data_IF_774941985242
#
_entry.id   IF_774941985242
#
_cell.length_a   1.000
_cell.length_b   1.000
_cell.length_c   1.000
_cell.angle_alpha   90.00
_cell.angle_beta   90.00
_cell.angle_gamma   90.00
#
_symmetry.space_group_name_H-M   'P 1'
#
loop_
_entity.id
_entity.type
_entity.pdbx_description
1 polymer ?
#
# COMPACT_ATOMS: atom_id res chain seq x y z
N UNK A 1 57.80 37.87 -48.36
CA UNK A 1 58.39 37.53 -46.97
C UNK A 1 56.47 37.56 -46.43
N UNK A 2 56.49 36.04 -45.73
CA UNK A 2 55.38 35.64 -44.69
C UNK A 2 55.47 36.74 -43.40
N UNK A 3 54.40 37.30 -42.75
CA UNK A 3 53.63 36.72 -41.80
C UNK A 3 53.64 37.72 -40.20
N UNK A 4 52.62 37.75 -39.28
CA UNK A 4 51.63 37.24 -39.04
C UNK A 4 50.87 38.12 -37.96
N UNK A 5 50.44 38.80 -37.73
CA UNK A 5 48.59 38.42 -37.05
C UNK A 5 48.90 37.71 -35.57
N UNK A 6 48.00 39.40 -34.86
CA UNK A 6 47.68 39.57 -33.81
C UNK A 6 46.68 37.96 -33.24
N UNK A 7 47.09 37.37 -32.32
CA UNK A 7 46.03 36.69 -31.81
C UNK A 7 45.93 36.93 -30.19
N UNK A 8 44.26 37.57 -29.56
CA UNK A 8 43.75 38.02 -28.65
C UNK A 8 43.09 36.69 -28.64
N UNK A 9 43.57 36.05 -27.69
CA UNK A 9 42.60 34.70 -26.87
C UNK A 9 41.39 35.49 -25.96
N UNK A 10 40.04 35.38 -26.67
CA UNK A 10 39.29 35.79 -25.67
C UNK A 10 38.56 34.36 -25.65
N UNK A 11 38.83 34.33 -23.52
CA UNK A 11 38.18 33.26 -23.29
C UNK A 11 36.43 33.76 -23.19
N UNK A 12 35.79 32.73 -23.94
CA UNK A 12 34.31 32.47 -23.21
C UNK A 12 34.29 31.80 -22.09
N UNK A 13 33.52 32.71 -21.32
CA UNK A 13 33.00 32.52 -19.84
C UNK A 13 31.71 31.69 -20.41
N UNK A 14 31.50 30.64 -20.45
CA UNK A 14 29.79 29.83 -20.73
C UNK A 14 29.17 30.50 -19.51
N UNK A 15 28.18 31.22 -19.84
CA UNK A 15 26.93 31.26 -18.96
C UNK A 15 26.13 29.91 -19.17
N UNK A 16 26.02 29.69 -17.72
CA UNK A 16 25.15 28.32 -18.01
C UNK A 16 23.19 28.64 -18.20
N UNK A 17 23.26 28.43 -19.30
CA UNK A 17 21.65 29.56 -19.73
C UNK A 17 21.07 27.71 -19.57
N UNK A 18 20.36 28.23 -18.20
CA UNK A 18 19.52 27.06 -17.86
C UNK A 18 17.81 26.90 -18.55
N UNK A 19 17.59 25.95 -19.01
CA UNK A 19 16.31 25.99 -19.88
C UNK A 19 15.37 25.78 -18.89
N UNK A 20 14.12 26.50 -19.72
CA UNK A 20 13.35 26.95 -18.60
C UNK A 20 11.95 25.95 -19.00
N UNK A 21 11.67 25.06 -18.41
CA UNK A 21 10.77 24.02 -18.64
C UNK A 21 9.20 24.49 -18.33
N UNK A 22 8.79 25.36 -16.75
CA UNK A 22 7.39 25.85 -16.89
C UNK A 22 7.71 27.17 -15.79
N UNK A 23 6.86 27.98 -16.07
CA UNK A 23 6.67 28.94 -15.14
C UNK A 23 5.71 29.01 -14.59
N UNK A 24 5.85 29.81 -13.06
CA UNK A 24 4.74 29.33 -12.16
C UNK A 24 4.79 30.43 -11.07
N UNK A 25 3.80 31.51 -11.37
CA UNK A 25 3.59 32.82 -11.06
C UNK A 25 5.06 33.43 -11.28
N UNK A 26 5.97 33.63 -10.14
CA UNK A 26 7.13 34.32 -9.98
C UNK A 26 8.36 33.50 -10.14
N UNK A 27 7.99 32.32 -9.85
CA UNK A 27 8.79 31.06 -9.83
C UNK A 27 9.09 30.29 -11.50
N UNK A 28 9.87 29.57 -11.59
CA UNK A 28 10.31 28.49 -12.72
C UNK A 28 10.76 27.10 -12.33
N UNK A 29 10.62 26.33 -13.02
CA UNK A 29 11.39 25.22 -13.05
C UNK A 29 11.97 24.99 -14.19
N UNK A 30 13.58 24.29 -13.72
CA UNK A 30 14.26 24.66 -14.87
C UNK A 30 14.62 23.34 -15.40
N UNK A 31 14.76 23.06 -16.41
CA UNK A 31 15.15 21.25 -17.05
C UNK A 31 16.09 20.35 -16.03
N UNK A 32 16.90 21.23 -15.42
CA UNK A 32 18.18 20.72 -14.06
C UNK A 32 17.00 19.91 -12.84
N UNK A 33 16.12 20.91 -12.81
CA UNK A 33 15.62 20.37 -11.39
C UNK A 33 14.33 19.38 -11.86
N UNK A 34 13.92 19.50 -12.84
CA UNK A 34 12.92 18.39 -13.60
C UNK A 34 13.99 16.98 -13.87
N UNK A 35 15.05 17.09 -14.31
CA UNK A 35 16.20 16.13 -14.28
C UNK A 35 16.58 15.58 -13.01
N UNK A 36 16.89 15.94 -12.15
CA UNK A 36 17.05 15.75 -10.57
C UNK A 36 15.57 15.06 -10.38
N UNK A 37 14.57 15.85 -10.17
CA UNK A 37 13.76 15.27 -9.47
C UNK A 37 13.08 13.56 -10.49
N UNK A 38 13.50 13.80 -11.46
CA UNK A 38 12.89 12.54 -12.34
C UNK A 38 14.00 11.04 -12.39
N UNK A 39 15.27 11.61 -11.81
CA UNK A 39 16.55 10.80 -11.58
C UNK A 39 16.26 9.90 -10.36
N UNK A 40 15.47 11.07 -9.26
CA UNK A 40 15.04 10.85 -7.91
C UNK A 40 13.84 9.50 -8.04
N UNK A 41 12.96 9.67 -8.81
CA UNK A 41 11.72 9.56 -8.83
C UNK A 41 12.24 7.45 -9.56
N UNK A 42 12.79 7.81 -10.52
CA UNK A 42 13.41 6.51 -10.95
C UNK A 42 14.06 5.76 -10.41
N UNK A 43 15.10 5.54 -9.60
CA UNK A 43 15.72 5.20 -8.74
C UNK A 43 14.88 4.74 -7.57
N UNK A 44 14.35 5.70 -6.90
CA UNK A 44 13.14 4.96 -5.84
C UNK A 44 12.42 3.66 -6.43
N UNK A 45 11.66 3.85 -7.48
CA UNK A 45 10.77 3.03 -8.24
C UNK A 45 11.86 1.91 -8.65
N UNK A 46 12.56 1.77 -9.28
CA UNK A 46 13.65 0.64 -9.65
C UNK A 46 14.13 0.17 -8.38
N UNK A 47 13.84 0.95 -7.69
CA UNK A 47 14.86 -0.16 -6.03
C UNK A 47 13.53 -1.40 -5.34
N UNK A 48 11.84 -0.65 -5.72
CA UNK A 48 11.12 -1.36 -5.32
C UNK A 48 10.27 -2.66 -6.38
N UNK A 49 9.97 -1.99 -7.71
CA UNK A 49 9.49 -2.28 -8.98
C UNK A 49 10.19 -3.33 -9.99
N UNK A 50 10.22 -4.87 -10.52
CA UNK A 50 10.98 -4.75 -11.31
C UNK A 50 9.99 -5.42 -13.11
N UNK A 51 10.39 -4.86 -13.60
CA UNK A 51 9.87 -5.91 -15.04
C UNK A 51 8.60 -5.13 -15.82
N UNK A 52 7.84 -5.91 -16.70
CA UNK A 52 6.46 -5.30 -17.30
C UNK A 52 5.73 -3.81 -16.31
N UNK A 53 5.74 -4.84 -14.58
CA UNK A 53 5.13 -3.77 -13.71
C UNK A 53 5.69 -2.11 -13.18
N UNK A 54 6.92 -2.63 -13.28
CA UNK A 54 7.85 -1.14 -13.05
C UNK A 54 8.08 -0.52 -14.55
N UNK A 55 8.11 -0.99 -15.64
CA UNK A 55 7.36 0.42 -16.80
C UNK A 55 6.23 0.75 -16.99
N UNK A 56 5.12 -0.27 -16.51
CA UNK A 56 3.66 0.23 -16.75
C UNK A 56 3.75 1.77 -15.62
N UNK A 57 4.01 1.74 -14.36
CA UNK A 57 4.18 2.63 -13.06
C UNK A 57 4.94 3.74 -13.60
N UNK A 58 6.14 3.35 -13.78
CA UNK A 58 7.18 4.11 -14.02
C UNK A 58 6.53 5.52 -15.55
N UNK A 59 6.49 4.95 -16.30
CA UNK A 59 5.86 5.86 -17.52
C UNK A 59 4.34 6.71 -17.06
N UNK A 60 3.74 6.21 -16.45
CA UNK A 60 2.73 6.89 -15.77
C UNK A 60 2.89 8.15 -15.04
N UNK A 61 4.10 7.51 -14.06
CA UNK A 61 4.67 8.78 -13.38
C UNK A 61 5.47 9.80 -14.10
N UNK A 62 6.10 9.43 -14.93
CA UNK A 62 6.71 10.08 -16.04
C UNK A 62 5.71 10.96 -16.80
N UNK A 63 4.40 10.91 -16.93
CA UNK A 63 3.83 11.35 -18.06
C UNK A 63 3.24 12.58 -16.95
N UNK A 64 2.91 12.28 -15.30
CA UNK A 64 2.23 13.48 -14.75
C UNK A 64 4.12 13.97 -13.51
N UNK A 65 4.85 13.79 -14.14
CA UNK A 65 5.76 14.54 -13.15
C UNK A 65 6.23 15.84 -13.24
N UNK A 66 5.88 16.64 -14.74
CA UNK A 66 5.56 17.85 -14.77
C UNK A 66 4.91 18.71 -13.86
N UNK A 67 3.42 18.11 -14.14
CA UNK A 67 2.10 18.16 -13.59
C UNK A 67 2.08 18.24 -11.90
N UNK A 68 3.28 17.19 -11.34
CA UNK A 68 3.45 16.78 -9.83
C UNK A 68 4.18 18.20 -9.41
N UNK A 69 5.31 18.81 -10.55
CA UNK A 69 6.19 19.41 -9.97
C UNK A 69 5.55 20.94 -10.00
N UNK A 70 4.67 21.47 -11.18
CA UNK A 70 3.65 22.27 -11.12
C UNK A 70 3.53 22.82 -9.79
N UNK A 71 2.46 21.55 -9.52
CA UNK A 71 1.32 21.34 -8.25
C UNK A 71 1.52 21.81 -6.63
N UNK A 72 3.55 21.01 -6.52
CA UNK A 72 4.08 21.82 -5.51
C UNK A 72 4.41 22.80 -5.37
N UNK A 73 5.04 23.29 -6.37
CA UNK A 73 5.34 24.56 -5.92
C UNK A 73 4.40 25.39 -5.82
N UNK A 74 3.30 25.18 -6.54
CA UNK A 74 1.52 26.18 -6.00
C UNK A 74 1.33 26.31 -4.91
N UNK A 75 1.60 24.58 -4.39
CA UNK A 75 1.51 24.21 -2.69
C UNK A 75 2.56 25.13 -1.82
N UNK A 76 3.41 25.13 -2.46
CA UNK A 76 4.61 25.83 -1.38
C UNK A 76 4.75 27.21 -1.46
N UNK A 77 4.35 27.96 -2.56
CA UNK A 77 3.83 29.12 -2.70
C UNK A 77 2.48 29.54 -1.69
N UNK A 78 2.02 29.05 -1.91
CA UNK A 78 0.45 29.59 -0.85
C UNK A 78 1.05 29.36 0.28
N UNK A 79 1.69 28.34 1.06
CA UNK A 79 1.91 27.82 2.06
C UNK A 79 3.19 28.55 2.56
N UNK A 80 4.02 29.11 2.00
CA UNK A 80 4.90 30.46 2.04
C UNK A 80 4.28 32.03 2.19
N UNK A 81 3.16 32.49 1.71
CA UNK A 81 2.42 33.57 1.76
C UNK A 81 1.18 33.65 2.82
N UNK A 82 1.27 32.24 3.68
CA UNK A 82 0.16 31.87 5.01
C UNK A 82 1.07 32.36 5.78
N UNK A 83 2.38 32.10 5.95
CA UNK A 83 3.64 32.42 6.96
C UNK A 83 3.31 31.10 8.11
N UNK A 84 3.33 29.81 7.60
CA UNK A 84 2.63 29.03 8.44
C UNK A 84 4.46 28.37 9.18
N UNK A 85 4.49 28.24 10.28
CA UNK A 85 5.98 27.53 11.20
C UNK A 85 5.76 25.91 11.61
N UNK A 86 6.69 25.56 10.46
CA UNK A 86 6.79 24.34 10.94
C UNK A 86 8.22 23.38 11.36
N UNK A 87 8.59 24.75 12.16
CA UNK A 87 9.95 24.78 12.75
C UNK A 87 10.08 23.27 14.25
N UNK A 88 8.88 23.13 14.64
CA UNK A 88 8.75 22.24 15.90
C UNK A 88 8.54 20.68 15.14
N UNK A 89 7.88 20.97 14.28
CA UNK A 89 7.48 19.81 12.92
C UNK A 89 8.99 19.57 12.27
N UNK A 90 9.64 19.76 11.68
CA UNK A 90 10.86 19.53 11.38
C UNK A 90 11.64 19.24 12.39
N UNK A 91 11.84 19.57 13.76
CA UNK A 91 12.70 18.78 14.68
C UNK A 91 11.93 17.70 14.97
N UNK A 92 10.96 17.42 15.32
CA UNK A 92 9.89 16.36 15.59
C UNK A 92 10.40 14.86 14.57
N UNK A 93 10.53 15.78 13.43
CA UNK A 93 10.61 14.62 12.16
C UNK A 93 11.98 14.23 11.98
N UNK A 94 12.90 15.20 12.19
CA UNK A 94 14.03 14.37 12.88
C UNK A 94 14.79 14.04 13.80
N UNK A 95 13.93 14.15 14.99
CA UNK A 95 13.96 13.35 16.17
C UNK A 95 13.46 11.71 15.81
N UNK A 96 12.37 11.56 15.43
CA UNK A 96 11.91 10.24 14.73
C UNK A 96 12.94 9.92 13.98
N UNK A 97 13.19 10.32 12.86
CA UNK A 97 14.25 9.63 11.50
C UNK A 97 15.54 9.22 12.55
N UNK A 98 15.79 10.23 13.02
CA UNK A 98 17.33 9.46 14.14
C UNK A 98 16.79 8.42 15.36
N UNK A 99 15.70 8.23 15.91
CA UNK A 99 15.07 6.97 16.49
C UNK A 99 15.26 5.87 15.34
N UNK A 100 14.54 6.11 14.93
CA UNK A 100 14.22 4.95 13.60
C UNK A 100 15.34 4.41 12.71
N UNK A 101 16.24 5.54 13.08
CA UNK A 101 17.83 4.66 12.22
C UNK A 101 18.74 4.42 13.33
N UNK A 102 18.92 4.48 14.88
CA UNK A 102 19.59 4.54 15.74
C UNK A 102 20.89 5.71 15.44
N UNK A 103 20.43 6.86 15.65
CA UNK A 103 21.65 7.98 15.52
C UNK A 103 21.37 8.35 16.74
N UNK A 104 22.33 8.38 17.37
CA UNK A 104 22.06 9.09 18.83
C UNK A 104 22.47 10.31 18.93
N UNK A 105 23.39 11.22 17.88
CA UNK A 105 23.27 12.55 17.90
C UNK A 105 23.40 12.89 16.25
N UNK A 106 23.47 14.88 16.45
CA UNK A 106 23.14 15.43 15.05
C UNK A 106 24.22 15.38 14.01
N UNK A 107 25.33 15.19 15.07
CA UNK A 107 26.75 15.02 14.16
C UNK A 107 26.81 13.86 13.70
N UNK A 108 26.24 12.61 14.10
CA UNK A 108 26.24 11.36 13.23
C UNK A 108 25.03 11.44 12.17
N UNK A 109 23.96 12.19 12.54
CA UNK A 109 22.93 12.51 11.58
C UNK A 109 23.73 13.31 10.47
N UNK A 110 24.41 14.57 10.80
CA UNK A 110 24.89 15.27 9.41
C UNK A 110 25.89 14.49 8.71
N UNK A 111 26.59 13.30 9.48
CA UNK A 111 27.87 12.94 8.42
C UNK A 111 27.24 11.68 8.00
N UNK A 112 26.04 11.04 8.08
CA UNK A 112 24.94 10.18 7.96
C UNK A 112 24.87 10.82 6.07
N UNK A 113 24.33 12.12 6.22
CA UNK A 113 23.50 12.48 5.15
C UNK A 113 25.02 12.57 4.25
N UNK A 114 26.00 13.38 4.60
CA UNK A 114 26.65 14.18 3.68
C UNK A 114 27.18 12.61 3.00
N UNK A 115 27.77 11.44 3.80
CA UNK A 115 27.74 9.85 3.21
C UNK A 115 27.06 9.48 1.93
N UNK A 116 25.73 10.00 2.25
CA UNK A 116 24.20 9.85 0.97
C UNK A 116 25.15 10.71 -0.23
N UNK A 117 25.77 12.24 -0.15
CA UNK A 117 25.88 13.10 -0.65
C UNK A 117 25.02 14.44 -0.31
N UNK A 118 23.97 14.22 0.38
CA UNK A 118 23.33 15.26 0.76
C UNK A 118 23.66 16.60 1.78
N UNK A 119 23.42 17.77 1.15
CA UNK A 119 24.18 18.86 2.91
C UNK A 119 23.44 18.47 3.58
N UNK A 120 23.22 18.46 4.71
CA UNK A 120 22.23 18.90 5.81
C UNK A 120 21.26 20.34 5.80
N UNK A 121 21.81 21.26 5.16
CA UNK A 121 20.91 22.34 4.93
C UNK A 121 19.62 22.26 3.40
N UNK A 122 20.27 21.55 2.69
CA UNK A 122 19.39 21.19 1.77
C UNK A 122 18.73 20.24 2.15
N UNK A 123 18.65 18.55 3.09
CA UNK A 123 18.05 18.39 3.67
C UNK A 123 17.02 19.10 4.86
N UNK A 124 16.70 19.55 5.53
CA UNK A 124 16.39 20.90 6.20
C UNK A 124 15.48 21.71 5.20
N UNK A 125 15.96 21.92 4.16
CA UNK A 125 15.07 22.77 3.14
C UNK A 125 13.83 21.72 2.89
N UNK A 126 14.34 20.71 2.53
CA UNK A 126 13.55 19.52 1.91
C UNK A 126 11.98 19.53 2.59
N UNK A 127 12.79 18.94 3.71
CA UNK A 127 11.74 18.29 4.92
C UNK A 127 10.55 19.71 5.24
N UNK A 128 11.38 20.99 5.32
CA UNK A 128 9.99 22.33 5.68
C UNK A 128 9.48 22.47 4.65
N UNK A 129 10.02 22.21 3.61
CA UNK A 129 9.38 22.76 2.34
C UNK A 129 7.72 21.51 2.11
N UNK A 130 7.91 20.27 2.11
CA UNK A 130 7.70 19.10 2.63
C UNK A 130 6.63 19.15 3.58
N UNK A 131 7.06 20.12 5.01
CA UNK A 131 6.25 20.20 5.86
C UNK A 131 4.83 21.36 5.60
N UNK A 132 5.44 22.09 5.22
CA UNK A 132 4.54 23.72 4.72
C UNK A 132 3.55 22.98 3.62
N UNK A 133 3.78 22.06 2.42
CA UNK A 133 2.29 21.83 2.12
C UNK A 133 1.86 20.72 2.97
N UNK A 134 2.26 20.13 3.69
CA UNK A 134 1.49 19.36 4.19
C UNK A 134 0.24 20.19 5.00
N UNK A 135 1.26 21.09 5.71
CA UNK A 135 -0.13 21.93 6.86
C UNK A 135 -0.79 22.73 6.11
N UNK A 136 -0.50 22.98 4.69
CA UNK A 136 -1.54 23.83 4.02
C UNK A 136 -2.44 23.00 3.67
N UNK A 137 -2.35 22.24 3.15
CA UNK A 137 -3.51 21.03 2.81
C UNK A 137 -4.30 20.55 4.04
N UNK A 138 -3.47 20.62 5.41
CA UNK A 138 -4.56 20.33 5.99
C UNK A 138 -5.01 21.44 6.87
N UNK A 139 -4.94 22.75 6.68
CA UNK A 139 -5.69 23.97 7.30
C UNK A 139 -6.64 24.34 6.16
N UNK A 140 -6.60 23.80 4.67
CA UNK A 140 -7.42 24.21 3.33
C UNK A 140 -8.09 23.02 3.48
N UNK A 141 -7.71 22.03 3.12
CA UNK A 141 -8.53 20.98 3.29
C UNK A 141 -9.16 19.98 4.23
N UNK A 142 -8.22 19.38 4.99
CA UNK A 142 -8.47 18.59 5.99
C UNK A 142 -9.83 18.92 7.13
N UNK A 143 -9.44 20.45 7.57
CA UNK A 143 -10.39 21.40 8.92
C UNK A 143 -10.96 21.65 7.94
N UNK A 144 -12.33 21.67 6.73
CA UNK A 144 -13.13 21.86 6.11
C UNK A 144 -13.89 20.83 6.92
N UNK A 145 -13.23 19.33 6.37
CA UNK A 145 -14.60 18.08 6.60
C UNK A 145 -14.82 17.89 7.81
N UNK A 146 -16.09 17.95 7.46
CA UNK A 146 -17.02 17.54 8.86
C UNK A 146 -17.80 16.02 8.30
N UNK A 147 -17.60 14.80 8.80
CA UNK A 147 -18.49 13.88 9.03
C UNK A 147 -19.16 13.48 10.23
N UNK A 148 -20.93 13.74 9.84
CA UNK A 148 -21.55 13.70 10.59
C UNK A 148 -22.36 12.28 10.69
N UNK A 149 -22.80 11.80 12.21
CA UNK A 149 -23.12 10.23 12.49
C UNK A 149 -24.13 9.95 12.01
N UNK A 150 -25.09 11.25 11.19
CA UNK A 150 -25.93 10.85 10.54
C UNK A 150 -25.63 10.03 8.77
N UNK A 151 -24.56 10.73 8.31
CA UNK A 151 -23.92 10.38 7.23
C UNK A 151 -23.34 8.79 7.58
N UNK A 152 -22.55 8.46 8.63
CA UNK A 152 -22.01 7.30 9.47
C UNK A 152 -23.29 6.42 9.50
N UNK A 153 -24.36 6.76 10.07
CA UNK A 153 -25.17 5.23 9.54
C UNK A 153 -25.83 5.47 8.73
N UNK A 154 -26.03 5.88 7.71
CA UNK A 154 -26.30 6.46 6.27
C UNK A 154 -25.63 4.98 5.51
N UNK A 155 -24.29 5.12 5.74
CA UNK A 155 -23.22 4.37 4.96
C UNK A 155 -23.58 3.29 5.72
N UNK A 156 -23.54 2.97 6.79
CA UNK A 156 -24.01 1.64 7.34
C UNK A 156 -24.66 0.83 6.76
N UNK A 157 -25.43 1.35 6.75
CA UNK A 157 -27.01 1.07 6.46
C UNK A 157 -27.30 0.63 4.75
N UNK A 158 -26.38 1.35 3.97
CA UNK A 158 -26.49 1.28 2.51
C UNK A 158 -25.43 0.16 1.98
N UNK A 159 -24.39 0.12 2.80
CA UNK A 159 -23.51 -0.59 2.88
C UNK A 159 -23.42 -2.00 4.08
N UNK A 160 -24.16 -2.65 4.68
CA UNK A 160 -24.03 -3.67 5.77
C UNK A 160 -23.38 -4.80 5.10
N UNK A 161 -23.69 -5.08 3.68
CA UNK A 161 -22.68 -6.76 3.43
C UNK A 161 -21.14 -5.98 3.59
N UNK A 162 -20.81 -5.24 3.68
CA UNK A 162 -19.29 -4.46 3.98
C UNK A 162 -18.87 -5.63 5.39
N UNK A 163 -19.94 -5.19 6.04
CA UNK A 163 -20.00 -5.54 8.26
C UNK A 163 -20.09 -6.99 7.85
N UNK A 164 -20.51 -7.29 7.86
CA UNK A 164 -20.99 -8.83 7.12
C UNK A 164 -19.72 -9.58 8.04
N UNK A 165 -19.37 -10.33 8.89
CA UNK A 165 -18.31 -11.25 9.66
C UNK A 165 -19.30 -12.46 9.26
N UNK A 166 -18.67 -13.32 8.30
CA UNK A 166 -18.84 -14.68 7.44
C UNK A 166 -18.66 -15.53 8.57
N UNK A 167 -19.75 -16.79 8.53
CA UNK A 167 -19.70 -17.93 9.19
C UNK A 167 -17.84 -18.24 9.27
N UNK A 168 -17.44 -18.77 10.75
CA UNK A 168 -15.87 -19.31 10.85
C UNK A 168 -16.48 -20.91 11.10
N UNK A 169 -15.60 -21.84 10.97
CA UNK A 169 -16.09 -23.41 11.56
C UNK A 169 -14.73 -23.76 11.77
N UNK A 170 -14.43 -24.37 12.75
CA UNK A 170 -13.53 -24.64 13.42
C UNK A 170 -13.23 -26.19 12.92
N UNK A 171 -12.78 -26.73 11.53
CA UNK A 171 -12.06 -27.52 11.48
C UNK A 171 -11.18 -28.58 11.73
N UNK A 172 -11.17 -29.69 11.93
CA UNK A 172 -10.51 -31.19 11.83
C UNK A 172 -10.57 -32.01 10.59
N UNK A 173 -9.79 -32.53 9.98
CA UNK A 173 -9.32 -33.07 8.65
C UNK A 173 -8.42 -33.99 8.70
N UNK A 174 -8.82 -35.34 8.40
CA UNK A 174 -8.20 -36.83 7.75
C UNK A 174 -8.20 -36.42 6.48
N UNK A 175 -6.43 -35.72 6.15
CA UNK A 175 -6.10 -35.99 4.55
C UNK A 175 -5.79 -37.38 3.84
N UNK A 176 -6.37 -37.49 2.82
CA UNK A 176 -5.19 -39.04 1.82
C UNK A 176 -5.65 -37.90 0.73
N UNK A 177 -4.12 -38.12 -0.14
CA UNK A 177 -3.42 -37.90 -0.92
C UNK A 177 -4.21 -38.82 -1.91
N UNK A 178 -3.82 -38.52 -3.23
CA UNK A 178 -4.52 -39.05 -4.84
C UNK A 178 -3.21 -39.36 -5.46
N UNK A 179 -2.16 -38.37 -5.19
CA UNK A 179 -0.77 -39.05 -5.81
C UNK A 179 0.06 -40.09 -5.30
N UNK A 180 0.16 -40.63 -4.12
CA UNK A 180 0.66 -41.44 -2.48
C UNK A 180 -0.11 -43.38 -3.25
N UNK A 181 -1.09 -43.03 -3.77
CA UNK A 181 -2.07 -44.50 -3.32
C UNK A 181 -3.05 -44.45 -5.15
N UNK A 182 -3.42 -46.07 -4.57
CA UNK A 182 -4.31 -46.24 -6.23
C UNK A 182 -5.68 -46.19 -5.90
N UNK A 183 -6.36 -45.95 -6.61
CA UNK A 183 -7.81 -45.62 -6.23
C UNK A 183 -8.23 -47.11 -5.02
N UNK A 184 -7.95 -48.05 -5.17
CA UNK A 184 -8.13 -49.36 -4.38
C UNK A 184 -7.77 -48.98 -3.00
N UNK A 185 -6.72 -48.95 -3.37
CA UNK A 185 -5.51 -48.49 -1.35
C UNK A 185 -6.82 -47.14 -1.12
N UNK A 186 -7.18 -46.02 -2.05
CA UNK A 186 -7.70 -45.23 -1.23
C UNK A 186 -9.17 -45.37 -0.62
N UNK A 187 -10.06 -46.34 -1.30
CA UNK A 187 -11.06 -46.88 -1.28
C UNK A 187 -11.38 -47.71 0.27
N UNK A 188 -9.88 -48.44 0.09
CA UNK A 188 -9.42 -49.55 1.41
C UNK A 188 -9.44 -48.60 3.00
N UNK A 189 -8.71 -47.20 2.57
CA UNK A 189 -7.93 -46.59 3.94
C UNK A 189 -9.21 -45.62 4.03
N UNK A 190 -10.07 -45.25 3.02
CA UNK A 190 -11.75 -44.37 3.53
C UNK A 190 -12.17 -45.38 4.30
N UNK A 191 -12.48 -46.49 4.24
CA UNK A 191 -13.19 -47.33 4.70
C UNK A 191 -12.57 -47.84 5.92
N UNK A 192 -11.55 -48.24 6.26
CA UNK A 192 -10.67 -48.17 7.32
C UNK A 192 -10.71 -46.61 8.60
N UNK A 193 -10.73 -45.65 8.02
CA UNK A 193 -11.18 -44.85 8.97
C UNK A 193 -12.16 -44.39 9.70
N UNK A 194 -13.48 -44.55 8.63
CA UNK A 194 -14.76 -45.01 8.92
C UNK A 194 -15.13 -45.75 9.79
N UNK A 195 -14.81 -46.88 9.96
CA UNK A 195 -15.24 -47.91 10.86
C UNK A 195 -14.67 -47.49 12.07
N UNK A 196 -13.15 -47.29 12.04
CA UNK A 196 -12.63 -46.64 13.53
C UNK A 196 -13.18 -44.91 13.87
N UNK A 197 -13.80 -44.54 12.56
CA UNK A 197 -14.48 -43.60 13.25
C UNK A 197 -16.06 -43.44 13.89
N UNK A 198 -16.61 -44.86 13.48
CA UNK A 198 -17.62 -45.43 14.20
C UNK A 198 -17.56 -46.07 15.19
N UNK A 199 -16.58 -46.54 15.48
CA UNK A 199 -16.23 -47.21 16.65
C UNK A 199 -16.00 -46.53 17.95
N UNK A 200 -16.35 -45.33 17.73
CA UNK A 200 -15.11 -44.27 18.56
C UNK A 200 -14.26 -44.05 19.35
N UNK A 201 -13.37 -43.98 18.12
CA UNK A 201 -11.83 -43.68 18.26
C UNK A 201 -11.92 -41.81 17.93
N UNK A 202 -10.55 -41.68 18.51
CA UNK A 202 -10.27 -40.21 18.60
C UNK A 202 -10.22 -39.84 17.42
N UNK A 203 -10.70 -39.00 16.62
CA UNK A 203 -10.49 -38.63 15.63
C UNK A 203 -8.75 -37.54 15.31
N UNK A 204 -8.33 -36.73 16.36
CA UNK A 204 -7.18 -36.77 16.12
C UNK A 204 -6.03 -37.29 15.54
N UNK A 205 -6.25 -38.52 16.96
CA UNK A 205 -4.98 -39.88 16.66
C UNK A 205 -5.66 -40.40 15.14
N UNK A 206 -6.79 -40.67 14.94
CA UNK A 206 -6.63 -41.30 13.62
C UNK A 206 -6.58 -40.46 12.37
N UNK A 207 -6.51 -38.54 12.55
CA UNK A 207 -5.61 -37.87 11.62
C UNK A 207 -4.13 -37.46 11.63
N UNK A 208 -3.55 -38.17 12.41
CA UNK A 208 -2.26 -38.32 12.60
C UNK A 208 -2.02 -39.27 12.33
N UNK A 209 -2.25 -40.71 12.95
CA UNK A 209 -2.06 -42.10 12.57
C UNK A 209 -2.11 -42.83 11.01
N UNK A 210 -3.44 -41.91 10.42
CA UNK A 210 -3.90 -42.27 9.32
C UNK A 210 -4.32 -41.64 8.26
N UNK A 211 -3.87 -40.56 8.73
CA UNK A 211 -4.27 -39.51 7.38
C UNK A 211 -2.52 -39.16 7.13
N UNK A 212 -2.14 -38.62 5.92
CA UNK A 212 -1.07 -38.05 5.22
C UNK A 212 -0.26 -36.56 5.31
N UNK A 213 0.81 -36.33 5.67
CA UNK A 213 1.02 -35.08 5.31
C UNK A 213 0.41 -33.74 4.28
N UNK A 214 0.64 -32.75 4.52
CA UNK A 214 1.04 -32.24 6.01
C UNK A 214 -0.28 -31.61 7.27
N UNK A 215 -1.11 -32.23 7.01
CA UNK A 215 -2.38 -31.92 8.05
C UNK A 215 -2.19 -33.56 9.05
N UNK A 216 -1.34 -34.41 8.83
CA UNK A 216 -1.14 -35.91 9.85
C UNK A 216 -0.16 -34.97 11.11
N UNK A 217 0.99 -34.22 11.11
CA UNK A 217 1.80 -33.41 11.58
C UNK A 217 0.58 -32.98 12.70
N UNK A 218 -0.07 -31.99 12.34
CA UNK A 218 -0.79 -31.05 13.10
C UNK A 218 -2.18 -32.09 13.62
N UNK A 219 -1.86 -33.37 14.04
CA UNK A 219 -3.58 -34.05 14.08
C UNK A 219 -4.95 -33.42 13.11
N UNK A 220 -4.54 -33.28 12.04
CA UNK A 220 -5.72 -32.69 11.17
C UNK A 220 -6.25 -31.59 11.48
N UNK A 221 -5.84 -30.45 12.36
CA UNK A 221 -6.51 -29.50 12.96
C UNK A 221 -6.33 -28.42 11.62
N UNK A 222 -7.13 -27.54 11.57
CA UNK A 222 -7.13 -26.89 10.54
C UNK A 222 -7.52 -25.40 11.29
N UNK A 223 -7.56 -25.06 12.52
CA UNK A 223 -8.24 -24.10 12.80
C UNK A 223 -9.39 -23.43 12.48
N UNK A 224 -9.93 -22.21 12.88
CA UNK A 224 -11.03 -21.60 12.45
C UNK A 224 -10.42 -21.15 10.98
N UNK A 225 -11.72 -20.90 10.04
CA UNK A 225 -11.70 -20.87 8.63
C UNK A 225 -13.06 -19.95 8.26
N UNK A 226 -13.10 -18.95 7.42
CA UNK A 226 -14.13 -18.02 7.30
C UNK A 226 -14.86 -18.97 6.06
N UNK A 227 -16.21 -18.62 5.79
CA UNK A 227 -16.68 -18.83 4.72
C UNK A 227 -16.30 -17.91 3.63
N UNK A 228 -15.53 -18.92 2.52
CA UNK A 228 -15.08 -18.12 1.42
C UNK A 228 -14.00 -18.99 1.27
N UNK A 229 -13.40 -19.06 2.36
CA UNK A 229 -11.89 -19.57 2.17
C UNK A 229 -11.47 -21.23 1.99
N UNK A 230 -12.52 -21.89 1.98
CA UNK A 230 -12.53 -23.12 2.06
C UNK A 230 -12.93 -23.62 0.43
N UNK A 231 -12.13 -24.61 0.07
CA UNK A 231 -12.35 -24.99 -1.32
C UNK A 231 -14.28 -25.39 -1.34
N UNK A 232 -14.38 -25.45 -2.55
CA UNK A 232 -16.32 -25.09 -2.49
C UNK A 232 -16.57 -26.34 -2.51
N UNK A 233 -16.01 -27.58 -2.44
CA UNK A 233 -16.64 -29.37 -2.23
C UNK A 233 -16.49 -29.08 -0.65
N UNK A 234 -15.42 -29.04 -0.30
CA UNK A 234 -15.36 -29.06 1.24
C UNK A 234 -16.14 -28.42 2.11
N UNK A 235 -16.37 -26.79 1.42
CA UNK A 235 -17.46 -25.94 1.72
C UNK A 235 -18.89 -26.13 2.09
N UNK A 236 -19.37 -26.63 0.94
CA UNK A 236 -20.56 -27.27 0.61
C UNK A 236 -21.08 -28.57 1.47
N UNK A 237 -19.79 -29.58 2.20
CA UNK A 237 -20.01 -30.75 2.74
C UNK A 237 -19.85 -30.58 4.22
N UNK A 238 -19.55 -28.50 4.84
CA UNK A 238 -19.58 -28.53 6.09
C UNK A 238 -20.35 -27.60 6.38
N UNK A 239 -21.06 -26.51 5.74
CA UNK A 239 -21.95 -25.87 5.75
C UNK A 239 -23.49 -26.41 6.90
N UNK A 240 -23.69 -26.79 6.52
CA UNK A 240 -25.11 -28.04 6.82
C UNK A 240 -24.38 -28.56 8.29
N UNK A 241 -23.18 -28.98 8.42
CA UNK A 241 -23.25 -29.98 9.73
C UNK A 241 -23.62 -29.27 11.13
N UNK A 242 -23.71 -30.05 12.04
CA UNK A 242 -23.73 -29.92 13.26
C UNK A 242 -22.69 -29.49 13.86
N UNK A 243 -22.08 -29.21 14.82
CA UNK A 243 -20.90 -29.19 15.83
C UNK A 243 -20.92 -31.01 16.40
N UNK A 244 -19.71 -31.18 15.87
CA UNK A 244 -19.15 -32.80 16.99
C UNK A 244 -19.57 -33.63 15.38
N UNK A 245 -20.46 -33.62 14.44
CA UNK A 245 -20.68 -34.37 13.17
C UNK A 245 -19.58 -34.03 11.98
N UNK A 246 -19.38 -35.18 11.42
CA UNK A 246 -18.39 -35.62 10.55
C UNK A 246 -19.24 -35.28 9.05
N UNK A 247 -18.59 -34.71 7.73
CA UNK A 247 -19.31 -34.67 6.11
C UNK A 247 -18.41 -35.49 5.58
N UNK A 248 -18.84 -36.28 5.27
CA UNK A 248 -18.93 -37.24 4.34
C UNK A 248 -17.63 -37.16 3.30
N UNK A 249 -16.59 -37.86 2.79
CA UNK A 249 -15.66 -38.09 2.18
C UNK A 249 -15.62 -36.98 0.76
N UNK A 250 -14.93 -35.68 0.95
CA UNK A 250 -15.07 -35.17 0.22
C UNK A 250 -13.68 -35.10 -1.03
N UNK A 251 -13.81 -35.27 -1.94
CA UNK A 251 -12.69 -34.64 -3.19
C UNK A 251 -12.37 -33.58 -3.29
N UNK A 252 -11.03 -32.86 -2.94
CA UNK A 252 -10.60 -31.92 -3.42
C UNK A 252 -9.46 -31.49 -4.66
N UNK A 253 -9.22 -30.47 -4.50
CA UNK A 253 -7.89 -31.09 -5.85
C UNK A 253 -6.66 -31.89 -5.72
N UNK A 254 -6.20 -31.34 -4.34
CA UNK A 254 -5.22 -32.04 -4.01
C UNK A 254 -5.42 -33.57 -3.29
N UNK A 255 -6.84 -34.24 -3.27
CA UNK A 255 -6.84 -35.49 -2.39
C UNK A 255 -7.99 -35.65 -1.84
N UNK A 256 -8.71 -36.02 -1.01
CA UNK A 256 -9.74 -36.69 -0.37
C UNK A 256 -9.48 -36.29 1.30
N UNK A 257 -10.58 -35.60 1.80
CA UNK A 257 -10.95 -35.19 2.98
C UNK A 257 -11.97 -35.67 3.99
N UNK A 258 -11.67 -36.07 5.33
CA UNK A 258 -13.08 -36.38 5.83
C UNK A 258 -13.10 -35.28 7.32
N UNK A 259 -13.86 -34.44 6.83
CA UNK A 259 -13.57 -33.51 8.18
C UNK A 259 -15.00 -33.34 8.68
N UNK A 260 -14.78 -32.96 10.56
CA UNK A 260 -15.08 -32.78 11.66
C UNK A 260 -15.19 -31.62 11.68
N UNK A 261 -16.73 -30.92 12.18
CA UNK A 261 -16.66 -29.76 12.88
C UNK A 261 -16.74 -29.78 14.16
N UNK A 262 -15.94 -29.23 14.34
CA UNK A 262 -15.16 -28.75 15.85
C UNK A 262 -15.96 -27.53 16.67
N UNK A 263 -16.16 -26.39 16.19
CA UNK A 263 -16.92 -25.16 16.16
C UNK A 263 -17.73 -24.46 15.28
N UNK A 264 -18.34 -23.67 15.49
CA UNK A 264 -19.10 -22.99 14.71
C UNK A 264 -19.86 -21.46 14.99
N UNK A 265 -19.00 -20.44 14.35
CA UNK A 265 -19.18 -18.87 15.06
C UNK A 265 -20.58 -18.69 13.59
N UNK A 266 -21.42 -18.42 13.56
CA UNK A 266 -22.08 -17.97 13.15
C UNK A 266 -22.39 -16.67 11.96
N UNK A 267 -22.54 -16.18 10.91
CA UNK A 267 -22.79 -14.99 10.32
C UNK A 267 -23.04 -13.70 11.26
N UNK A 268 -22.55 -12.75 11.37
CA UNK A 268 -22.90 -12.08 12.44
C UNK A 268 -22.95 -10.23 11.32
N UNK A 269 -23.85 -9.29 11.77
CA UNK A 269 -23.89 -8.26 11.48
C UNK A 269 -23.20 -7.57 12.55
N UNK A 270 -21.99 -6.36 12.00
CA UNK A 270 -21.06 -6.11 13.08
C UNK A 270 -22.33 -5.01 13.58
N UNK A 271 -22.94 -4.92 14.83
CA UNK A 271 -23.11 -3.11 15.29
C UNK A 271 -22.33 -2.51 15.01
N UNK A 272 -23.35 -1.12 14.28
CA UNK A 272 -22.48 0.06 13.86
C UNK A 272 -21.61 0.32 14.86
N UNK A 273 -21.86 0.76 16.22
CA UNK A 273 -21.09 1.04 17.61
C UNK A 273 -19.57 0.14 17.31
N UNK A 274 -19.19 -1.05 17.02
CA UNK A 274 -17.80 -1.45 17.03
C UNK A 274 -17.38 -1.35 15.46
N UNK A 275 -18.10 -0.54 14.14
CA UNK A 275 -17.61 -0.61 12.82
C UNK A 275 -17.61 1.20 12.46
N UNK A 276 -17.78 1.65 13.76
CA UNK A 276 -18.01 3.83 13.43
C UNK A 276 -17.07 4.07 13.25
N UNK A 277 -15.66 3.94 13.80
CA UNK A 277 -14.36 4.38 13.54
C UNK A 277 -14.17 4.41 12.06
N UNK A 278 -13.84 2.97 11.87
CA UNK A 278 -14.02 2.67 10.57
C UNK A 278 -14.86 3.08 9.68
N UNK A 279 -16.04 3.07 9.88
CA UNK A 279 -16.96 3.84 8.46
C UNK A 279 -16.23 5.55 8.41
N UNK A 280 -15.92 6.10 9.84
CA UNK A 280 -15.56 7.49 9.81
C UNK A 280 -14.33 7.65 9.51
N UNK A 281 -13.39 7.25 9.29
CA UNK A 281 -12.02 6.48 8.83
C UNK A 281 -12.34 7.17 6.92
N UNK A 282 -13.00 5.49 6.51
CA UNK A 282 -13.29 5.61 5.10
C UNK A 282 -14.04 6.83 4.40
N UNK A 283 -14.70 7.58 5.16
CA UNK A 283 -16.14 8.83 4.82
C UNK A 283 -15.03 10.02 4.71
N UNK A 284 -14.23 10.30 6.06
CA UNK A 284 -13.35 11.24 5.58
C UNK A 284 -12.23 11.18 4.78
N UNK A 285 -11.98 9.87 4.28
CA UNK A 285 -10.76 9.82 3.45
C UNK A 285 -11.54 10.19 1.95
N UNK A 286 -12.88 9.84 1.53
CA UNK A 286 -13.39 9.91 0.90
C UNK A 286 -13.58 11.76 0.28
N UNK A 287 -14.11 12.34 1.39
CA UNK A 287 -14.20 13.76 1.45
C UNK A 287 -13.23 14.39 0.95
N UNK A 288 -11.98 13.66 1.67
CA UNK A 288 -10.55 13.95 1.53
C UNK A 288 -9.84 14.43 0.40
N UNK A 289 -10.39 13.12 -0.27
CA UNK A 289 -9.64 13.02 -1.80
C UNK A 289 -10.61 14.15 -2.63
N UNK A 290 -11.90 13.95 -2.29
CA UNK A 290 -13.41 15.02 -3.81
C UNK A 290 -12.39 16.70 -3.52
N UNK A 291 -12.47 17.11 -2.08
CA UNK A 291 -11.87 18.33 -1.85
C UNK A 291 -10.59 18.59 -1.84
N UNK A 292 -9.51 17.71 -1.80
CA UNK A 292 -8.00 17.78 -2.74
C UNK A 292 -8.17 18.34 -3.87
N UNK A 293 -9.20 17.19 -4.58
CA UNK A 293 -9.07 17.57 -6.16
C UNK A 293 -9.88 18.94 -6.49
N UNK A 294 -10.91 19.02 -5.73
CA UNK A 294 -11.65 20.93 -5.84
C UNK A 294 -10.64 21.55 -5.86
N UNK A 295 -9.77 21.66 -4.43
CA UNK A 295 -8.81 22.60 -4.30
C UNK A 295 -7.83 22.49 -5.17
N UNK A 296 -7.03 21.79 -5.63
CA UNK A 296 -5.37 21.32 -6.33
C UNK A 296 -6.32 22.56 -8.11
N UNK A 297 -7.22 22.05 -8.36
CA UNK A 297 -8.13 22.54 -9.53
C UNK A 297 -8.44 24.23 -9.39
N UNK A 298 -8.43 24.24 -8.53
CA UNK A 298 -9.37 25.57 -7.90
C UNK A 298 -7.62 26.45 -8.17
N UNK A 299 -6.75 25.90 -7.19
CA UNK A 299 -5.22 26.62 -6.74
C UNK A 299 -4.60 26.67 -8.45
N UNK A 300 -5.06 25.72 -9.23
CA UNK A 300 -4.46 25.65 -10.89
C UNK A 300 -5.07 26.88 -11.27
N UNK A 301 -6.36 27.03 -11.26
CA UNK A 301 -7.27 27.77 -12.24
C UNK A 301 -7.03 29.22 -12.04
N UNK A 302 -6.44 29.49 -10.10
CA UNK A 302 -6.17 30.84 -10.04
C UNK A 302 -4.87 31.21 -9.91
N UNK A 303 -3.92 30.57 -10.75
CA UNK A 303 -1.95 30.88 -10.59
C UNK A 303 -1.77 31.09 -12.21
N UNK A 304 -1.23 31.86 -12.11
CA UNK A 304 -0.58 31.65 -13.58
C UNK A 304 0.74 30.62 -14.00
N UNK A 305 0.17 29.74 -15.30
CA UNK A 305 0.86 28.41 -15.64
C UNK A 305 1.13 28.75 -17.25
N UNK A 306 3.04 28.92 -17.06
CA UNK A 306 2.91 28.72 -18.25
C UNK A 306 4.23 27.37 -18.86
N UNK A 307 3.48 26.37 -19.51
CA UNK A 307 4.96 25.43 -19.67
C UNK A 307 5.45 25.99 -20.98
N UNK A 308 6.65 25.96 -21.34
CA UNK A 308 7.39 26.03 -22.55
C UNK A 308 8.09 24.82 -23.19
N UNK A 309 8.07 23.55 -21.86
CA UNK A 309 8.71 22.17 -22.60
C UNK A 309 7.67 21.44 -21.98
N UNK A 310 6.68 20.76 -23.00
CA UNK A 310 5.84 20.17 -22.23
C UNK A 310 6.42 18.55 -21.88
N UNK A 311 7.51 17.94 -22.58
CA UNK A 311 7.89 17.02 -22.63
C UNK A 311 9.25 17.40 -22.50
N UNK A 312 10.21 16.96 -21.52
CA UNK A 312 11.23 17.91 -20.80
C UNK A 312 12.82 16.93 -20.96
N UNK A 313 12.29 15.78 -21.16
CA UNK A 313 13.06 14.56 -21.57
C UNK A 313 13.41 14.09 -23.30
N UNK A 314 12.39 14.37 -23.82
CA UNK A 314 12.99 14.54 -25.25
C UNK A 314 13.70 15.13 -25.63
N UNK A 315 14.87 14.98 -26.44
CA UNK A 315 15.56 15.68 -27.28
C UNK A 315 14.47 15.96 -28.32
N UNK A 316 14.73 17.48 -28.96
CA UNK A 316 14.42 18.43 -30.04
C UNK A 316 14.98 17.97 -31.10
#
# INVERSE_FOLDING_TARGET
MAGLLFGLVAAAFGQVVEEIVAIVNDDIITLSEFKEYHDSVYQMMRSQLQGEEFDAQYERARKDMLDTMITDLLLLQMAKKNQYNVGEEVKNYIEKLKRDNNIESDAQFRQALLQQGIPYEQFLKQIEENLLRQILVSQEVDRSIVVDETEGVNYYKLNEAEFIEPDEYKLRAIYLSVETRTAEELEARKTEIDDRVNSGQDFALLASTLGDSPLAENQGDLGFIKKGELDKALEEAVVNLKVGDLAPWVQAKNGWYRLKLEEKKDSRLKPYDEVKKDIWEKLFVQKKTKKLEEFLKDLRSKNYIKILKPNPLEEQ
#
